data_IF_456808449479
#
_entry.id   IF_456808449479
#
_cell.length_a   1.000
_cell.length_b   1.000
_cell.length_c   1.000
_cell.angle_alpha   90.00
_cell.angle_beta   90.00
_cell.angle_gamma   90.00
#
_symmetry.space_group_name_H-M   'P 1'
#
loop_
_entity.id
_entity.type
_entity.pdbx_description
1 polymer ?
#
# COMPACT_ATOMS: atom_id res chain seq x y z
N UNK A 1 -2.95 -2.30 -8.39
CA UNK A 1 -1.93 -3.35 -7.98
C UNK A 1 -1.71 -4.61 -8.92
N UNK A 2 -0.37 -4.65 -9.78
CA UNK A 2 -0.43 -5.81 -10.81
C UNK A 2 0.18 -7.11 -9.86
N UNK A 3 -0.49 -8.28 -9.98
CA UNK A 3 0.38 -9.11 -9.37
C UNK A 3 0.82 -10.62 -10.49
N UNK A 4 1.76 -10.81 -10.32
CA UNK A 4 1.41 -11.83 -11.10
C UNK A 4 1.79 -13.70 -10.01
N UNK A 5 1.35 -14.30 -10.59
CA UNK A 5 1.71 -15.47 -9.65
C UNK A 5 2.70 -16.28 -9.89
N UNK A 6 2.82 -17.48 -9.13
CA UNK A 6 4.14 -18.26 -9.34
C UNK A 6 4.20 -19.17 -10.78
N UNK A 7 2.38 -19.27 -11.02
CA UNK A 7 2.42 -19.82 -12.81
C UNK A 7 2.17 -18.83 -13.84
N UNK A 8 2.84 -17.63 -13.35
CA UNK A 8 3.30 -16.52 -14.23
C UNK A 8 1.78 -15.90 -14.89
N UNK A 9 0.44 -15.95 -14.05
CA UNK A 9 -1.06 -15.17 -14.27
C UNK A 9 -1.10 -14.14 -13.50
N UNK A 10 -1.10 -13.09 -14.30
CA UNK A 10 -1.15 -11.39 -13.99
C UNK A 10 -2.53 -11.11 -13.61
N UNK A 11 -3.09 -10.53 -12.72
CA UNK A 11 -4.26 -10.03 -12.06
C UNK A 11 -3.52 -9.00 -11.76
N UNK A 12 -5.06 -7.73 -12.52
CA UNK A 12 -5.13 -6.32 -11.31
C UNK A 12 -6.22 -6.46 -10.57
N UNK A 13 -5.40 -6.04 -9.54
CA UNK A 13 -6.69 -5.33 -8.66
C UNK A 13 -6.90 -4.09 -8.25
N UNK A 14 -7.67 -3.40 -7.98
CA UNK A 14 -8.41 -1.82 -7.85
C UNK A 14 -8.96 -1.72 -6.90
N UNK A 15 -8.74 -0.54 -6.32
CA UNK A 15 -9.88 -0.33 -5.00
C UNK A 15 -9.82 1.12 -5.10
N UNK A 16 -10.71 1.78 -4.75
CA UNK A 16 -11.33 3.61 -4.91
C UNK A 16 -11.70 4.09 -6.40
N UNK A 17 -11.57 5.37 -6.71
CA UNK A 17 -11.74 5.91 -7.72
C UNK A 17 -11.20 6.54 -8.64
N UNK A 18 -11.28 6.95 -9.35
CA UNK A 18 -10.46 6.71 -10.72
C UNK A 18 -9.58 8.15 -10.70
N UNK A 19 -9.78 9.13 -9.74
CA UNK A 19 -9.15 10.14 -9.79
C UNK A 19 -7.23 9.97 -9.30
N UNK A 20 -6.98 11.07 -8.89
CA UNK A 20 -5.78 11.28 -8.94
C UNK A 20 -4.26 11.37 -10.18
N UNK A 21 -3.18 11.15 -10.28
CA UNK A 21 -2.40 10.57 -11.09
C UNK A 21 -1.93 9.72 -10.47
N UNK A 22 -1.79 7.89 -11.65
CA UNK A 22 -0.98 7.20 -11.21
C UNK A 22 0.58 6.83 -10.51
N UNK A 23 1.03 6.13 -9.52
CA UNK A 23 2.46 6.14 -9.42
C UNK A 23 2.50 4.53 -9.37
N UNK A 24 3.53 4.29 -9.71
CA UNK A 24 3.96 2.50 -10.01
C UNK A 24 5.08 2.37 -9.51
N UNK A 25 5.41 1.43 -8.82
CA UNK A 25 6.86 0.88 -8.25
C UNK A 25 6.96 -0.50 -8.84
N UNK A 26 7.68 -1.23 -9.88
CA UNK A 26 7.86 -2.33 -9.96
C UNK A 26 8.99 -2.70 -9.02
N UNK A 27 8.34 -3.81 -8.07
CA UNK A 27 9.85 -4.34 -7.33
C UNK A 27 10.74 -5.12 -7.80
N UNK A 28 11.81 -5.22 -7.68
CA UNK A 28 12.94 -5.86 -8.17
C UNK A 28 12.86 -7.26 -7.72
N UNK A 29 13.42 -8.03 -8.99
CA UNK A 29 13.57 -9.76 -8.27
C UNK A 29 14.23 -9.81 -6.76
N UNK A 30 13.64 -10.65 -5.78
CA UNK A 30 13.47 -10.37 -4.22
C UNK A 30 13.32 -9.13 -3.53
N UNK A 31 13.09 -8.37 -4.03
CA UNK A 31 12.70 -6.82 -3.42
C UNK A 31 11.29 -6.94 -2.67
N UNK A 32 11.21 -6.84 -1.42
CA UNK A 32 10.16 -7.16 -1.22
C UNK A 32 9.81 -5.50 0.05
N UNK A 33 8.00 -5.05 0.48
CA UNK A 33 8.15 -3.96 1.24
C UNK A 33 8.43 -4.54 2.84
N UNK A 34 9.20 -3.50 3.42
CA UNK A 34 9.40 -3.53 4.59
C UNK A 34 8.33 -2.80 5.86
N UNK A 35 8.28 -1.52 5.08
CA UNK A 35 7.38 -0.73 6.29
C UNK A 35 6.24 0.00 5.26
N UNK A 36 5.23 0.36 5.66
CA UNK A 36 4.16 1.28 5.64
C UNK A 36 3.64 2.12 6.79
N UNK A 37 3.38 3.83 5.75
CA UNK A 37 3.08 4.09 6.30
C UNK A 37 1.35 4.91 5.83
N UNK A 38 0.56 5.16 6.28
CA UNK A 38 -0.95 6.14 6.23
C UNK A 38 -0.98 7.10 6.99
N UNK A 39 -1.53 7.66 6.50
CA UNK A 39 -1.81 9.21 6.81
C UNK A 39 -3.32 9.48 6.68
N UNK A 40 -4.39 9.77 7.49
CA UNK A 40 -5.88 10.29 7.34
C UNK A 40 -6.27 11.61 7.92
N UNK A 41 -7.22 11.68 7.07
CA UNK A 41 -7.99 12.80 7.32
C UNK A 41 -9.35 12.76 6.97
N UNK A 42 -10.78 13.90 7.98
CA UNK A 42 -11.14 14.02 7.19
C UNK A 42 -11.51 14.53 6.12
N UNK A 43 -12.74 14.19 5.15
CA UNK A 43 -12.76 14.92 3.90
C UNK A 43 -14.40 14.85 3.77
N UNK A 44 -15.09 15.66 3.24
CA UNK A 44 -16.57 15.74 3.49
C UNK A 44 -17.80 14.27 4.11
N UNK A 45 -16.93 15.19 4.97
CA UNK A 45 -17.53 14.44 6.83
C UNK A 45 -16.88 13.13 7.13
N UNK A 46 -16.17 12.74 6.19
CA UNK A 46 -15.25 11.12 6.22
C UNK A 46 -14.53 11.37 6.57
N UNK A 47 -13.90 10.43 6.86
CA UNK A 47 -12.05 9.80 7.11
C UNK A 47 -11.71 9.16 6.33
N UNK A 48 -10.61 9.26 5.58
CA UNK A 48 -10.46 8.67 4.36
C UNK A 48 -8.46 8.52 4.76
N UNK A 49 -8.09 7.55 4.06
CA UNK A 49 -7.11 7.92 3.51
C UNK A 49 -6.38 8.94 2.70
N UNK A 50 -5.35 9.56 3.26
CA UNK A 50 -5.65 11.00 2.34
C UNK A 50 -3.84 10.70 1.71
N UNK A 51 -2.86 10.10 2.32
CA UNK A 51 -1.30 9.47 2.05
C UNK A 51 -1.14 8.46 2.16
N UNK A 52 -0.32 7.52 1.02
CA UNK A 52 0.19 6.21 1.88
C UNK A 52 1.79 6.75 1.28
N UNK A 53 2.44 5.66 2.15
CA UNK A 53 4.01 5.98 2.33
C UNK A 53 4.62 4.48 2.04
N UNK A 54 5.61 3.25 0.87
CA UNK A 54 5.72 2.23 1.29
C UNK A 54 7.73 2.40 1.30
N UNK A 55 8.04 1.46 1.61
CA UNK A 55 9.44 1.46 2.06
C UNK A 55 10.18 -0.19 1.40
N UNK A 56 10.54 -0.44 0.61
CA UNK A 56 11.22 -1.66 0.33
C UNK A 56 12.44 -1.78 0.73
N UNK A 57 13.02 -3.13 0.86
CA UNK A 57 14.24 -3.63 1.27
C UNK A 57 15.27 -3.18 0.40
N UNK A 58 15.17 -2.56 -0.60
CA UNK A 58 16.31 -2.09 -1.53
C UNK A 58 16.00 -0.40 -1.17
N UNK A 59 15.94 -0.05 0.11
CA UNK A 59 15.51 1.48 0.35
C UNK A 59 14.79 2.30 -0.78
N UNK A 60 14.31 1.82 -1.57
CA UNK A 60 13.34 2.46 -2.38
C UNK A 60 12.07 2.73 -1.71
N UNK A 61 11.19 4.18 -2.04
CA UNK A 61 9.80 4.74 -1.45
C UNK A 61 9.00 5.07 -2.67
N UNK A 62 7.89 4.81 -2.25
CA UNK A 62 6.47 4.86 -2.99
C UNK A 62 5.59 5.63 -2.22
N UNK A 63 5.08 6.97 -2.66
CA UNK A 63 4.05 7.74 -2.24
C UNK A 63 3.09 7.85 -2.97
N UNK A 64 2.18 8.32 -2.44
CA UNK A 64 1.10 9.41 -2.86
C UNK A 64 0.16 9.91 -1.96
N UNK A 65 -0.57 10.83 -2.82
CA UNK A 65 -1.83 11.50 -2.11
C UNK A 65 -1.21 12.66 -1.24
N UNK A 66 -1.47 13.41 -0.40
CA UNK A 66 -1.51 14.68 0.58
C UNK A 66 -1.36 14.40 1.55
N UNK A 67 -0.20 14.75 2.55
CA UNK A 67 0.00 14.10 3.79
C UNK A 67 -0.90 15.04 4.83
N UNK A 68 -0.89 14.44 5.71
CA UNK A 68 -1.57 15.10 7.23
C UNK A 68 -1.00 14.60 8.65
N UNK A 69 -1.73 14.93 9.40
CA UNK A 69 -1.39 15.30 11.10
C UNK A 69 -1.63 13.73 11.84
N UNK A 70 -2.48 13.13 11.38
CA UNK A 70 -2.99 11.94 11.79
C UNK A 70 -1.88 10.80 10.80
N UNK A 71 -1.51 10.08 12.10
CA UNK A 71 -0.34 8.91 10.95
C UNK A 71 0.21 7.69 11.59
N UNK A 72 -0.39 6.30 11.17
CA UNK A 72 -0.04 5.16 11.70
C UNK A 72 1.27 4.86 10.43
N UNK A 73 1.90 4.23 11.40
CA UNK A 73 2.93 3.37 10.76
C UNK A 73 3.47 1.80 11.29
N UNK A 74 3.52 0.71 9.90
CA UNK A 74 3.56 -0.57 10.50
C UNK A 74 4.71 -0.57 9.99
N UNK A 75 5.76 -1.86 10.70
CA UNK A 75 6.64 -1.80 10.47
C UNK A 75 6.94 -3.66 9.73
N UNK A 76 7.09 -4.11 9.02
CA UNK A 76 7.41 -5.86 9.19
C UNK A 76 8.41 -6.60 9.76
N UNK A 77 7.18 -7.07 11.15
CA UNK A 77 8.36 -7.97 11.64
C UNK A 77 9.39 -8.80 11.12
N UNK A 78 10.85 -8.92 11.56
CA UNK A 78 12.15 -9.62 11.40
C UNK A 78 11.84 -10.86 10.77
N UNK A 79 11.67 -11.10 9.21
CA UNK A 79 11.69 -12.37 8.56
C UNK A 79 10.67 -12.68 7.58
N UNK A 80 9.57 -11.12 7.73
CA UNK A 80 8.63 -11.24 6.83
C UNK A 80 8.49 -10.21 5.99
N UNK A 81 7.80 -10.75 5.00
CA UNK A 81 7.13 -9.06 3.67
C UNK A 81 5.62 -9.30 3.92
N UNK A 82 5.46 -8.07 3.18
CA UNK A 82 4.11 -7.36 2.53
C UNK A 82 3.22 -8.64 1.80
N UNK A 83 1.95 -9.57 2.46
CA UNK A 83 1.62 -10.56 1.71
C UNK A 83 0.56 -10.15 0.79
N UNK A 84 0.06 -9.04 1.45
CA UNK A 84 -1.67 -8.73 0.91
C UNK A 84 -2.37 -7.41 1.52
N UNK A 85 -3.20 -6.92 1.09
CA UNK A 85 -3.62 -5.76 1.84
C UNK A 85 -5.50 -6.25 1.89
N UNK A 86 -6.27 -5.40 2.90
CA UNK A 86 -7.41 -5.45 3.17
C UNK A 86 -8.17 -4.10 3.76
N UNK A 87 -8.96 -3.94 3.51
CA UNK A 87 -9.69 -2.24 4.01
C UNK A 87 -10.85 -2.68 3.06
N UNK A 88 -11.26 -0.65 3.32
CA UNK A 88 -12.74 -0.28 2.42
C UNK A 88 -12.48 0.30 1.40
N UNK A 89 -13.02 0.55 -0.06
CA UNK A 89 -13.06 1.93 -0.46
C UNK A 89 -14.47 2.22 -1.32
N UNK A 90 -14.36 3.46 -1.83
CA UNK A 90 -15.64 3.67 -2.50
C UNK A 90 -14.81 4.78 -3.69
N UNK A 91 -15.14 5.75 -3.64
CA UNK A 91 -14.68 6.99 -4.59
C UNK A 91 -12.92 7.24 -4.34
N UNK A 92 -12.88 7.10 -2.96
CA UNK A 92 -11.11 7.22 -2.52
C UNK A 92 -11.37 5.38 -1.54
N UNK A 93 -10.00 5.69 -1.02
CA UNK A 93 -9.32 4.82 -0.38
C UNK A 93 -9.30 4.81 1.16
N UNK A 94 -11.21 4.63 2.07
CA UNK A 94 -11.38 4.39 2.84
C UNK A 94 -10.78 4.25 4.61
N UNK A 95 -10.22 2.95 4.08
CA UNK A 95 -9.59 2.20 5.02
C UNK A 95 -8.40 0.99 4.45
N UNK A 96 -7.15 0.99 5.75
CA UNK A 96 -6.53 0.22 4.78
C UNK A 96 -5.52 -0.70 6.06
N UNK A 97 -5.34 -1.84 5.59
CA UNK A 97 -4.47 -2.86 6.59
C UNK A 97 -3.93 -4.07 6.00
N UNK A 98 -2.91 -4.52 6.31
CA UNK A 98 -1.95 -5.35 5.61
C UNK A 98 -1.52 -6.73 6.53
N UNK A 99 -1.68 -7.95 5.39
CA UNK A 99 -1.17 -9.00 5.85
C UNK A 99 0.73 -8.99 6.02
N UNK A 100 0.87 -9.21 6.83
CA UNK A 100 2.63 -10.09 6.96
C UNK A 100 2.56 -11.43 6.82
N UNK A 101 3.21 -11.58 5.76
CA UNK A 101 4.08 -13.56 5.37
C UNK A 101 5.46 -13.26 5.92
N UNK A 102 5.78 -14.88 6.14
CA UNK A 102 7.23 -15.29 5.94
C UNK A 102 7.76 -14.79 4.81
N UNK A 103 9.09 -14.38 4.39
CA UNK A 103 10.11 -14.78 3.42
C UNK A 103 10.28 -16.11 3.01
N UNK A 104 10.36 -16.10 1.67
CA UNK A 104 10.36 -17.77 0.94
C UNK A 104 11.87 -18.03 0.94
#
# INVERSE_FOLDING_TARGET
MEVTSPSGKKTSMYHGGNGGTPNTLPLRAGEYILSVAAQWGSESGHTRNKHLEFRSSEVRVISGGSPTKNVGRDDTPGGRQLGGFYGSSGNELDSIGFYWRPIK
#
